data_IF_043842714587
#
_entry.id   IF_043842714587
#
_cell.length_a   1.000
_cell.length_b   1.000
_cell.length_c   1.000
_cell.angle_alpha   90.00
_cell.angle_beta   90.00
_cell.angle_gamma   90.00
#
_symmetry.space_group_name_H-M   'P 1'
#
loop_
_entity.id
_entity.type
_entity.pdbx_description
1 polymer ?
#
# COMPACT_ATOMS: atom_id res chain seq x y z
N UNK A 1 -21.80 37.40 -24.46
CA UNK A 1 -21.67 36.10 -24.28
C UNK A 1 -20.46 36.21 -23.45
N UNK A 2 -20.47 35.96 -21.82
CA UNK A 2 -19.81 35.94 -21.38
C UNK A 2 -19.14 34.51 -21.16
N UNK A 3 -18.16 34.31 -21.10
CA UNK A 3 -17.16 33.46 -21.03
C UNK A 3 -16.65 32.69 -19.63
N UNK A 4 -17.88 31.46 -19.10
CA UNK A 4 -17.49 30.82 -17.94
C UNK A 4 -16.48 29.80 -18.02
N UNK A 5 -15.05 30.42 -18.27
CA UNK A 5 -13.60 29.81 -17.40
C UNK A 5 -14.35 29.25 -16.29
N UNK A 6 -14.59 28.25 -16.01
CA UNK A 6 -14.78 27.05 -14.93
C UNK A 6 -13.60 27.03 -14.55
N UNK A 7 -13.24 28.17 -13.32
CA UNK A 7 -12.02 27.21 -12.52
C UNK A 7 -12.21 25.46 -12.06
N UNK A 8 -11.71 24.99 -13.23
CA UNK A 8 -10.90 23.82 -12.65
C UNK A 8 -10.52 23.94 -10.94
N UNK A 9 -11.05 23.67 -9.96
CA UNK A 9 -10.47 23.33 -8.87
C UNK A 9 -9.15 22.60 -8.50
N UNK A 10 -8.11 22.78 -8.62
CA UNK A 10 -6.80 21.83 -8.65
C UNK A 10 -7.40 20.81 -7.33
N UNK A 11 -7.85 19.75 -7.70
CA UNK A 11 -8.57 18.94 -6.78
C UNK A 11 -7.17 18.52 -5.47
N UNK A 12 -7.03 19.04 -4.15
CA UNK A 12 -5.26 19.20 -4.06
C UNK A 12 -5.85 17.64 -2.79
N UNK A 13 -4.42 16.86 -2.60
CA UNK A 13 -4.45 15.64 -2.18
C UNK A 13 -3.55 15.70 -0.78
N UNK A 14 -3.80 15.14 0.09
CA UNK A 14 -3.21 15.27 1.51
C UNK A 14 -3.02 13.78 1.81
N UNK A 15 -1.85 13.53 2.54
CA UNK A 15 -1.58 12.28 2.96
C UNK A 15 -1.77 12.11 4.57
N UNK A 16 -1.68 11.35 5.44
CA UNK A 16 -1.65 11.74 6.86
C UNK A 16 -1.75 10.37 7.41
N UNK A 17 -1.51 9.96 8.80
CA UNK A 17 -2.11 9.14 9.82
C UNK A 17 -3.11 9.60 10.35
N UNK A 18 -4.69 8.84 10.56
CA UNK A 18 -5.44 9.55 10.82
C UNK A 18 -5.13 9.61 12.27
N UNK A 19 -5.97 10.04 13.24
CA UNK A 19 -6.40 9.95 14.75
C UNK A 19 -6.89 8.95 14.78
N UNK A 20 -6.54 7.89 15.75
CA UNK A 20 -7.41 7.04 16.53
C UNK A 20 -8.58 6.86 16.32
N UNK A 21 -9.19 8.15 16.82
CA UNK A 21 -10.61 7.80 16.97
C UNK A 21 -11.75 7.75 15.67
N UNK A 22 -10.34 7.21 14.40
CA UNK A 22 -11.38 7.01 13.00
C UNK A 22 -11.63 5.47 12.94
N UNK A 23 -10.78 4.77 13.88
CA UNK A 23 -11.09 3.53 14.09
C UNK A 23 -12.46 2.99 14.40
N UNK A 24 -12.90 4.30 15.67
CA UNK A 24 -14.37 3.69 15.53
C UNK A 24 -15.60 4.32 14.96
N UNK A 25 -14.81 5.14 13.68
CA UNK A 25 -16.24 5.07 12.51
C UNK A 25 -15.85 4.50 11.61
N UNK A 26 -17.33 3.09 11.44
CA UNK A 26 -16.90 2.14 10.43
C UNK A 26 -17.41 2.54 9.17
N UNK A 27 -18.32 3.51 9.02
CA UNK A 27 -18.16 4.30 7.48
C UNK A 27 -16.80 4.43 7.00
N UNK A 28 -15.75 5.33 7.69
CA UNK A 28 -14.71 5.44 7.13
C UNK A 28 -13.78 4.39 7.33
N UNK A 29 -13.89 3.34 8.16
CA UNK A 29 -12.97 2.15 8.14
C UNK A 29 -13.97 0.92 6.66
N UNK A 30 -14.66 0.78 6.36
CA UNK A 30 -15.46 0.21 5.31
C UNK A 30 -15.19 0.80 4.48
N UNK A 31 -15.00 2.03 3.85
CA UNK A 31 -14.19 2.82 3.02
C UNK A 31 -13.01 2.35 2.44
N UNK A 32 -12.13 2.89 3.57
CA UNK A 32 -10.66 1.91 3.22
C UNK A 32 -10.72 0.78 2.98
N UNK A 33 -11.61 0.11 3.52
CA UNK A 33 -11.55 -1.13 3.02
C UNK A 33 -11.97 -1.82 1.79
N UNK A 34 -12.69 -1.07 1.36
CA UNK A 34 -13.46 -1.10 -0.22
C UNK A 34 -12.64 -0.84 -1.17
N UNK A 35 -11.54 0.50 -0.69
CA UNK A 35 -10.34 0.96 -2.03
C UNK A 35 -9.79 -0.21 -1.93
N UNK A 36 -9.27 -0.75 -0.25
CA UNK A 36 -7.96 -1.79 -0.46
C UNK A 36 -8.62 -2.87 -1.24
N UNK A 37 -9.81 -3.94 -1.04
CA UNK A 37 -10.17 -4.94 -1.59
C UNK A 37 -10.52 -5.17 -3.13
N UNK A 38 -10.95 -3.48 -4.05
CA UNK A 38 -11.36 -2.99 -5.08
C UNK A 38 -9.80 -3.38 -6.01
N UNK A 39 -9.08 -2.81 -5.10
CA UNK A 39 -7.35 -2.53 -5.67
C UNK A 39 -6.79 -3.95 -5.94
N UNK A 40 -6.49 -5.28 -4.67
CA UNK A 40 -6.24 -5.83 -4.69
C UNK A 40 -6.94 -6.70 -5.49
N UNK A 41 -8.58 -7.07 -5.77
CA UNK A 41 -9.12 -7.69 -6.45
C UNK A 41 -8.48 -7.55 -7.91
N UNK A 42 -8.42 -6.48 -8.18
CA UNK A 42 -8.17 -6.23 -9.89
C UNK A 42 -6.56 -6.96 -9.97
N UNK A 43 -5.57 -5.97 -9.00
CA UNK A 43 -3.94 -6.19 -9.09
C UNK A 43 -3.71 -8.19 -9.08
N UNK A 44 -4.78 -8.74 -8.18
CA UNK A 44 -4.54 -10.27 -7.89
C UNK A 44 -4.93 -11.49 -8.19
N UNK A 45 -6.29 -11.23 -9.57
CA UNK A 45 -6.94 -12.23 -9.51
C UNK A 45 -6.58 -12.84 -9.88
N UNK A 46 -5.63 -13.08 -10.57
CA UNK A 46 -5.01 -14.37 -11.29
C UNK A 46 -4.38 -15.48 -10.41
N UNK A 47 -4.16 -14.91 -8.84
CA UNK A 47 -2.96 -14.94 -7.77
C UNK A 47 -3.92 -15.40 -6.40
N UNK A 48 -5.18 -15.12 -6.13
CA UNK A 48 -5.84 -15.99 -5.54
C UNK A 48 -7.39 -16.34 -6.31
N UNK A 49 -7.59 -16.99 -5.28
CA UNK A 49 -9.21 -17.84 -5.76
C UNK A 49 -10.15 -16.65 -5.72
N UNK A 50 -11.42 -16.32 -6.51
CA UNK A 50 -12.42 -15.72 -6.38
C UNK A 50 -12.97 -15.64 -4.92
N UNK A 51 -13.45 -14.48 -4.59
CA UNK A 51 -13.90 -13.91 -3.29
C UNK A 51 -13.07 -13.66 -2.13
N UNK A 52 -11.68 -14.01 -2.49
CA UNK A 52 -10.93 -13.49 -1.14
C UNK A 52 -10.75 -11.96 -1.34
N UNK A 53 -10.93 -11.52 0.04
CA UNK A 53 -10.35 -10.34 0.38
C UNK A 53 -9.38 -9.79 1.34
N UNK A 54 -8.83 -8.62 0.91
CA UNK A 54 -6.92 -8.32 1.17
C UNK A 54 -7.51 -7.77 2.44
N UNK A 55 -8.73 -7.21 3.20
CA UNK A 55 -8.36 -6.69 4.49
C UNK A 55 -10.31 -6.82 4.62
N UNK A 56 -10.30 -6.58 6.13
CA UNK A 56 -11.95 -6.40 6.32
C UNK A 56 -11.90 -4.84 6.81
N UNK A 57 -13.04 -4.25 7.43
CA UNK A 57 -13.46 -2.83 8.44
C UNK A 57 -12.61 -3.18 9.61
N UNK A 58 -12.79 -4.39 9.93
CA UNK A 58 -12.23 -4.22 11.35
C UNK A 58 -10.64 -4.44 11.11
N UNK A 59 -9.92 -4.91 10.67
CA UNK A 59 -8.67 -4.72 10.12
C UNK A 59 -7.86 -3.47 10.10
N UNK A 60 -8.82 -2.58 9.14
CA UNK A 60 -8.38 -1.18 8.78
C UNK A 60 -8.46 -0.29 10.09
N UNK A 61 -9.33 -0.50 10.73
CA UNK A 61 -9.62 -0.19 12.43
C UNK A 61 -8.64 -0.48 13.08
N UNK A 62 -8.06 -1.46 13.53
CA UNK A 62 -6.98 -2.08 13.91
C UNK A 62 -5.51 -1.49 13.27
N UNK A 63 -5.34 -1.12 12.34
CA UNK A 63 -4.45 -0.50 11.50
C UNK A 63 -4.21 1.02 12.27
N UNK A 64 -5.56 1.58 12.10
CA UNK A 64 -5.63 2.77 12.81
C UNK A 64 -5.32 2.90 13.75
N UNK A 65 -6.37 2.17 14.93
CA UNK A 65 -5.74 1.85 16.53
C UNK A 65 -4.10 2.12 16.70
N UNK A 66 -3.44 1.63 16.17
CA UNK A 66 -1.83 1.12 16.37
C UNK A 66 -0.97 2.04 15.42
N UNK A 67 -1.49 3.15 14.82
CA UNK A 67 -0.67 3.95 13.93
C UNK A 67 -0.31 3.70 12.79
N UNK A 68 -0.54 2.72 12.21
CA UNK A 68 -0.07 1.75 11.38
C UNK A 68 -0.63 2.22 9.93
N UNK A 69 -1.68 3.32 9.53
CA UNK A 69 -2.14 3.37 8.20
C UNK A 69 -2.27 4.90 8.04
N UNK A 70 -1.49 4.86 6.93
CA UNK A 70 -1.28 6.59 5.96
C UNK A 70 -2.69 6.22 4.91
N UNK A 71 -2.98 7.43 5.49
CA UNK A 71 -4.36 7.59 4.16
C UNK A 71 -4.40 9.00 3.28
N UNK A 72 -4.75 8.53 2.11
CA UNK A 72 -4.71 9.70 1.40
C UNK A 72 -6.20 10.77 0.85
N UNK A 73 -6.16 11.81 1.22
CA UNK A 73 -7.74 12.62 1.37
C UNK A 73 -7.86 13.38 -0.02
N UNK A 74 -8.95 13.84 -0.73
CA UNK A 74 -9.21 14.78 -1.06
C UNK A 74 -9.16 15.86 0.06
N UNK A 75 -8.58 16.92 0.03
CA UNK A 75 -8.68 18.39 1.02
C UNK A 75 -9.89 19.15 1.05
N UNK A 76 -10.78 18.85 0.42
CA UNK A 76 -11.78 19.90 0.68
C UNK A 76 -13.34 18.82 1.48
N UNK A 77 -13.17 17.56 1.05
CA UNK A 77 -14.12 16.81 1.58
C UNK A 77 -13.68 16.02 2.33
N UNK A 78 -12.80 15.47 2.74
CA UNK A 78 -12.12 14.70 3.33
C UNK A 78 -12.08 13.18 3.42
N UNK A 79 -12.43 12.74 1.88
CA UNK A 79 -12.69 11.61 1.27
C UNK A 79 -11.56 10.82 1.36
N UNK A 80 -11.18 9.36 1.85
CA UNK A 80 -10.62 8.80 1.77
C UNK A 80 -9.98 8.25 0.20
N UNK A 81 -9.39 7.73 -0.07
CA UNK A 81 -9.12 7.94 -1.74
C UNK A 81 -7.95 6.98 -2.08
N UNK A 82 -7.47 6.38 -0.90
CA UNK A 82 -5.83 5.51 -0.51
C UNK A 82 -5.45 5.71 0.30
N UNK A 83 -4.36 4.27 0.58
CA UNK A 83 -4.03 3.82 1.91
C UNK A 83 -2.77 3.39 0.97
N UNK A 84 -1.88 2.96 2.65
CA UNK A 84 -0.19 2.49 2.49
C UNK A 84 -0.28 2.16 4.07
N UNK A 85 0.42 0.92 4.46
CA UNK A 85 0.03 0.33 6.03
C UNK A 85 1.54 0.61 5.98
N UNK A 86 2.22 1.00 7.40
CA UNK A 86 3.31 0.96 7.94
C UNK A 86 3.60 0.15 9.03
N UNK A 87 4.90 -1.05 9.14
CA UNK A 87 5.30 -1.62 10.41
C UNK A 87 6.30 -1.54 10.65
N UNK A 88 6.76 -1.00 12.03
CA UNK A 88 8.46 -1.01 12.23
C UNK A 88 8.28 -2.64 12.88
N UNK A 89 9.32 -3.44 11.95
CA UNK A 89 9.37 -4.49 12.28
C UNK A 89 10.92 -5.21 12.91
N UNK A 90 11.43 -3.98 13.63
CA UNK A 90 12.56 -4.22 14.71
C UNK A 90 13.35 -3.32 14.52
N UNK A 91 14.73 -3.01 15.25
CA UNK A 91 15.54 -2.33 15.34
C UNK A 91 15.95 -1.57 13.98
N UNK A 92 15.82 -0.39 13.19
CA UNK A 92 16.11 0.26 12.23
C UNK A 92 15.38 -0.44 11.07
N UNK A 93 14.46 -1.08 11.44
CA UNK A 93 13.62 -1.57 9.94
C UNK A 93 12.00 -1.46 9.94
N UNK A 94 11.78 -0.43 9.14
CA UNK A 94 10.23 -0.78 8.51
C UNK A 94 9.94 -1.19 7.30
N UNK A 95 8.63 -1.46 7.42
CA UNK A 95 8.15 -1.91 6.11
C UNK A 95 6.77 -1.20 5.95
N UNK A 96 6.94 -1.40 4.70
CA UNK A 96 5.62 -0.61 4.05
C UNK A 96 5.09 -1.73 3.00
N UNK A 97 3.26 -2.12 2.98
CA UNK A 97 2.84 -2.77 2.16
C UNK A 97 1.29 -2.06 2.28
N UNK A 98 0.23 -2.80 1.77
CA UNK A 98 -0.97 -2.85 1.30
C UNK A 98 -0.93 -1.32 0.65
N UNK A 99 -0.45 -1.15 -0.45
CA UNK A 99 -0.24 0.23 -1.18
C UNK A 99 -1.65 0.00 -2.39
N UNK A 100 -2.87 0.88 -2.01
CA UNK A 100 -3.97 1.12 -2.56
C UNK A 100 -4.40 2.34 -2.91
N UNK A 101 -4.75 2.19 -3.96
CA UNK A 101 -5.66 4.15 -4.66
C UNK A 101 -6.36 2.77 -5.62
N UNK A 102 -7.82 4.31 -4.59
CA UNK A 102 -9.29 4.26 -5.75
C UNK A 102 -8.87 4.12 -7.45
N UNK A 103 -9.34 3.71 -7.77
CA UNK A 103 -8.90 3.67 -9.71
C UNK A 103 -8.99 4.81 -10.17
N UNK A 104 -9.64 5.74 -10.12
CA UNK A 104 -10.24 7.08 -10.68
C UNK A 104 -9.01 8.05 -10.48
N UNK A 105 -8.09 7.43 -8.75
CA UNK A 105 -7.11 8.51 -9.05
C UNK A 105 -5.46 8.25 -8.92
N UNK A 106 -5.85 7.19 -9.94
CA UNK A 106 -4.49 6.09 -9.98
C UNK A 106 -3.62 6.88 -11.33
N UNK A 107 -1.99 6.52 -11.45
CA UNK A 107 -1.83 7.28 -12.49
C UNK A 107 -1.10 8.68 -12.45
N UNK A 108 -1.70 9.11 -10.99
CA UNK A 108 -1.25 10.70 -11.07
C UNK A 108 -0.26 11.31 -10.35
N UNK A 109 0.59 9.92 -9.92
CA UNK A 109 2.44 9.77 -9.20
C UNK A 109 1.51 9.75 -7.69
N UNK A 110 0.45 9.26 -7.12
CA UNK A 110 -0.06 9.23 -6.17
C UNK A 110 0.82 8.09 -5.41
N UNK A 111 0.54 7.02 -6.04
CA UNK A 111 1.04 5.59 -5.55
C UNK A 111 2.38 5.67 -5.02
N UNK A 112 3.41 6.51 -5.59
CA UNK A 112 4.67 7.42 -5.43
C UNK A 112 4.79 8.01 -4.33
N UNK A 113 4.30 9.22 -3.96
CA UNK A 113 3.90 10.41 -2.58
C UNK A 113 3.42 9.33 -1.41
N UNK A 114 2.15 7.95 -1.85
CA UNK A 114 2.32 7.00 -0.37
C UNK A 114 3.59 6.41 0.10
N UNK A 115 3.98 6.00 -1.04
CA UNK A 115 5.65 5.25 -0.60
C UNK A 115 6.53 6.49 -0.31
N UNK A 116 6.86 7.64 -0.68
CA UNK A 116 7.74 8.35 -0.29
C UNK A 116 7.25 9.14 1.79
N UNK A 117 5.73 9.33 1.85
CA UNK A 117 5.30 9.68 3.32
C UNK A 117 5.51 8.32 3.99
N UNK A 118 5.54 7.01 3.77
CA UNK A 118 6.08 5.63 4.16
C UNK A 118 7.21 5.67 4.88
N UNK A 119 8.33 5.68 3.65
CA UNK A 119 10.08 6.39 3.73
C UNK A 119 10.22 7.02 5.04
N UNK A 120 9.14 8.17 5.08
CA UNK A 120 9.59 9.19 5.74
C UNK A 120 9.44 9.04 7.53
N UNK A 121 8.03 8.38 6.99
CA UNK A 121 7.83 8.33 8.59
C UNK A 121 7.88 7.17 9.56
N UNK A 122 8.93 5.85 8.80
CA UNK A 122 9.84 5.01 9.22
C UNK A 122 11.46 5.42 9.13
N UNK A 123 11.81 6.57 8.51
CA UNK A 123 12.84 7.66 9.11
C UNK A 123 12.73 8.25 10.50
N UNK A 124 11.23 8.97 10.67
CA UNK A 124 11.35 9.75 11.66
C UNK A 124 11.50 8.21 13.27
N UNK A 125 10.78 7.53 13.10
CA UNK A 125 10.91 6.63 13.58
C UNK A 125 12.00 5.32 13.64
N UNK A 126 13.56 6.09 13.28
CA UNK A 126 14.68 5.78 13.69
C UNK A 126 14.82 4.60 12.48
N UNK A 127 14.05 4.20 11.64
CA UNK A 127 14.86 3.16 10.48
C UNK A 127 15.61 3.90 9.60
N UNK A 128 16.77 2.60 9.28
CA UNK A 128 17.50 3.20 8.42
C UNK A 128 17.81 2.33 7.24
N UNK A 129 16.51 1.52 7.18
CA UNK A 129 15.52 0.48 5.84
C UNK A 129 14.31 0.63 5.55
N UNK A 130 14.14 0.33 4.71
CA UNK A 130 12.65 0.26 4.08
C UNK A 130 12.30 -1.21 3.46
N UNK A 131 11.85 -1.95 4.22
CA UNK A 131 11.08 -2.93 3.47
C UNK A 131 9.93 -2.97 2.74
N UNK A 132 9.61 -4.27 1.80
CA UNK A 132 8.63 -4.40 1.52
C UNK A 132 8.50 -5.51 0.79
N UNK A 133 6.91 -6.91 0.76
CA UNK A 133 7.01 -7.79 -0.20
C UNK A 133 6.15 -7.67 -1.30
N UNK A 134 6.56 -8.27 -2.31
CA UNK A 134 5.86 -8.71 -3.35
C UNK A 134 5.72 -10.07 -3.63
N UNK A 135 4.25 -10.62 -3.50
CA UNK A 135 3.56 -12.15 -3.84
C UNK A 135 4.26 -12.37 -5.55
N UNK A 136 4.64 -13.39 -6.05
CA UNK A 136 4.70 -13.48 -7.24
C UNK A 136 4.42 -15.27 -7.96
N UNK A 137 3.41 -15.37 -8.59
CA UNK A 137 3.16 -17.36 -8.91
C UNK A 137 4.34 -17.19 -9.61
N UNK A 138 4.39 -18.52 -9.34
CA UNK A 138 5.90 -19.46 -9.89
C UNK A 138 5.61 -19.90 -11.57
N UNK A 139 4.32 -20.06 -11.47
CA UNK A 139 3.87 -20.90 -12.30
C UNK A 139 3.57 -20.35 -14.19
N UNK A 140 3.68 -18.79 -14.18
CA UNK A 140 3.28 -18.20 -14.98
C UNK A 140 4.09 -16.54 -14.77
N UNK A 141 3.93 -15.71 -15.84
CA UNK A 141 4.45 -14.80 -15.65
C UNK A 141 3.40 -13.50 -15.30
N UNK A 142 3.29 -12.78 -14.53
CA UNK A 142 2.13 -11.87 -14.11
C UNK A 142 2.39 -10.65 -14.41
N UNK A 143 2.02 -9.80 -15.69
CA UNK A 143 2.80 -8.38 -16.24
C UNK A 143 2.43 -7.31 -15.15
N UNK A 144 1.13 -8.04 -13.89
CA UNK A 144 1.11 -6.91 -13.20
C UNK A 144 2.36 -6.64 -12.18
N UNK A 145 2.79 -7.69 -11.71
CA UNK A 145 3.52 -7.62 -11.03
C UNK A 145 4.84 -7.94 -11.00
N UNK A 146 5.48 -8.21 -12.78
CA UNK A 146 6.83 -7.08 -12.98
C UNK A 146 6.83 -5.68 -13.53
N UNK A 147 5.39 -5.12 -13.83
CA UNK A 147 5.14 -3.78 -13.73
C UNK A 147 5.75 -2.95 -12.17
N UNK A 148 5.27 -3.69 -11.31
CA UNK A 148 5.22 -3.43 -9.66
C UNK A 148 6.68 -3.41 -9.50
N UNK A 149 7.85 -4.68 -9.70
CA UNK A 149 9.03 -5.08 -9.38
C UNK A 149 10.02 -3.79 -10.32
N UNK A 150 9.43 -3.56 -11.28
CA UNK A 150 9.99 -2.51 -12.28
C UNK A 150 9.96 -1.06 -11.71
N UNK A 151 9.08 -0.98 -11.00
CA UNK A 151 8.34 0.52 -10.08
C UNK A 151 9.69 0.36 -8.90
N UNK A 152 9.03 -0.45 -8.23
CA UNK A 152 9.88 -0.32 -7.03
C UNK A 152 11.65 -0.57 -7.03
N UNK A 153 11.80 -0.82 -8.00
CA UNK A 153 13.32 -0.58 -8.47
C UNK A 153 13.79 0.81 -8.91
N UNK A 154 13.04 0.89 -9.59
CA UNK A 154 12.88 2.85 -10.23
C UNK A 154 13.08 3.58 -8.39
N UNK A 155 12.45 3.16 -8.01
CA UNK A 155 11.93 4.15 -6.75
C UNK A 155 13.51 3.89 -5.48
N UNK A 156 13.97 2.83 -6.02
CA UNK A 156 15.69 2.55 -5.49
C UNK A 156 15.52 1.06 -4.51
N UNK A 157 14.27 0.47 -4.48
CA UNK A 157 14.62 -1.07 -3.95
C UNK A 157 15.31 -2.06 -4.51
N UNK A 158 15.85 -2.79 -3.76
CA UNK A 158 16.63 -3.97 -4.43
C UNK A 158 16.43 -5.53 -3.59
N UNK A 159 15.48 -6.14 -4.53
CA UNK A 159 15.46 -7.81 -4.16
C UNK A 159 16.76 -8.22 -3.30
N UNK A 160 16.04 -8.62 -2.01
CA UNK A 160 16.92 -9.10 -0.97
C UNK A 160 16.78 -10.89 -0.71
N UNK A 161 15.91 -11.49 -0.99
CA UNK A 161 14.83 -12.40 -0.52
C UNK A 161 14.18 -12.48 -1.52
N UNK A 162 13.78 -14.38 -1.52
CA UNK A 162 13.19 -15.00 -2.10
C UNK A 162 12.51 -16.02 -1.28
N UNK A 163 11.45 -16.05 -0.80
CA UNK A 163 10.15 -16.82 0.05
C UNK A 163 9.34 -17.58 -0.73
N UNK A 164 9.54 -18.89 -0.01
CA UNK A 164 8.38 -20.00 -0.24
C UNK A 164 7.28 -19.58 0.35
N UNK A 165 6.31 -19.30 -0.22
CA UNK A 165 5.11 -18.40 0.12
C UNK A 165 4.09 -19.78 1.09
N UNK A 166 4.11 -20.39 0.18
CA UNK A 166 3.20 -22.25 0.81
C UNK A 166 4.17 -22.84 2.11
N UNK A 167 5.32 -22.19 2.54
CA UNK A 167 5.67 -22.58 3.60
C UNK A 167 5.45 -21.91 4.25
N UNK A 168 5.80 -20.34 4.53
CA UNK A 168 5.73 -19.06 5.39
C UNK A 168 4.39 -18.75 5.68
N UNK A 169 3.57 -19.19 4.74
CA UNK A 169 1.86 -18.66 5.59
C UNK A 169 1.11 -19.62 4.33
N UNK A 170 1.26 -21.50 5.38
CA UNK A 170 0.35 -22.40 4.94
C UNK A 170 -1.42 -22.08 4.74
N UNK A 171 -1.83 -21.75 5.37
CA UNK A 171 -3.25 -20.99 5.58
C UNK A 171 -3.90 -20.54 4.51
N UNK A 172 -2.96 -19.08 4.45
CA UNK A 172 -3.21 -18.18 3.07
C UNK A 172 -3.18 -19.02 1.51
N UNK A 173 -1.71 -20.10 1.29
CA UNK A 173 -1.70 -20.87 0.62
C UNK A 173 -2.95 -21.39 0.17
N UNK A 174 -3.75 -22.07 0.99
CA UNK A 174 -4.99 -22.88 0.70
C UNK A 174 -5.42 -21.62 -0.07
N UNK A 175 -5.45 -21.10 -0.17
CA UNK A 175 -6.54 -19.80 -1.55
C UNK A 175 -5.76 -19.26 -2.37
N UNK A 176 -4.78 -19.65 -2.74
CA UNK A 176 -4.00 -19.28 -3.71
C UNK A 176 -4.68 -19.91 -5.41
N UNK A 177 -4.00 -19.76 -6.08
CA UNK A 177 -4.72 -20.41 -7.53
C UNK A 177 -3.66 -20.88 -8.33
N UNK A 178 -2.25 -21.25 -7.31
CA UNK A 178 -1.31 -21.82 -7.49
C UNK A 178 -0.19 -21.96 -7.24
N UNK A 179 1.29 -22.80 -7.10
CA UNK A 179 2.29 -22.29 -6.39
C UNK A 179 2.86 -20.75 -6.07
N UNK A 180 3.09 -20.15 -5.48
CA UNK A 180 3.54 -19.14 -5.30
C UNK A 180 4.66 -18.62 -4.78
N UNK A 181 5.49 -17.91 -4.59
CA UNK A 181 6.48 -17.23 -4.41
C UNK A 181 6.73 -15.66 -3.97
N UNK A 182 7.15 -15.45 -2.75
CA UNK A 182 7.22 -13.86 -2.38
C UNK A 182 8.46 -13.23 -2.57
N UNK A 183 8.98 -12.43 -2.81
CA UNK A 183 10.06 -11.55 -2.92
C UNK A 183 9.90 -10.47 -1.72
N UNK A 184 11.17 -10.30 -0.97
CA UNK A 184 11.17 -9.13 -0.47
C UNK A 184 12.13 -8.05 -0.96
N UNK A 185 11.94 -7.40 -0.91
CA UNK A 185 12.59 -5.69 -1.07
C UNK A 185 13.05 -5.03 -0.21
N UNK A 186 14.74 -4.47 -0.72
CA UNK A 186 14.84 -3.70 0.19
C UNK A 186 15.69 -2.06 -0.19
N UNK A 187 15.23 -1.10 0.84
CA UNK A 187 16.20 0.63 0.06
C UNK A 187 16.40 0.87 1.42
N UNK A 188 17.95 0.85 1.47
CA UNK A 188 18.83 1.54 2.45
C UNK A 188 18.26 3.15 2.63
N UNK A 189 18.04 4.15 3.61
CA UNK A 189 18.04 5.11 3.79
C UNK A 189 19.54 5.51 3.69
N UNK A 190 19.95 6.35 3.11
CA UNK A 190 21.36 7.43 2.49
C UNK A 190 20.79 7.99 4.07
N UNK A 191 22.04 8.23 4.57
CA UNK A 191 21.53 9.51 5.82
C UNK A 191 21.76 10.68 5.18
N UNK A 192 21.14 11.77 5.79
CA UNK A 192 20.88 12.99 4.96
C UNK A 192 22.63 13.67 5.69
N UNK A 193 22.90 13.93 4.65
CA UNK A 193 24.93 14.37 4.52
C UNK A 193 24.38 15.84 5.81
N UNK A 194 24.57 16.53 7.01
CA UNK A 194 24.06 17.17 7.82
C UNK A 194 24.87 18.35 7.04
#
# INVERSE_FOLDING_TARGET
>A
MEDRSANESQTTIVIKIPPSSHADDESFAATVAGIVNSAYTEAERDIFLPNYQRTSPAEIAQFIRNGQLAVAYLEGSGHPIGCVCIKLLGPGRGEFGMLALDAKHQGAGLGRQLAMFAEAECRKNGCTIMQLELLVPKTFRHAGKERMQAWYQRLGYKVVKLGSFDEDYPELAKILSGPTDYKIFEKKFVEAVA
#
